data_IF_649802722243
#
_entry.id   IF_649802722243
#
_cell.length_a   1.000
_cell.length_b   1.000
_cell.length_c   1.000
_cell.angle_alpha   90.00
_cell.angle_beta   90.00
_cell.angle_gamma   90.00
#
_symmetry.space_group_name_H-M   'P 1'
#
loop_
_entity.id
_entity.type
_entity.pdbx_description
1 polymer ?
#
# COMPACT_ATOMS: atom_id res chain seq x y z
N UNK A 1 -1.02 -34.02 -33.49
CA UNK A 1 -1.86 -33.51 -33.13
C UNK A 1 -1.87 -32.84 -31.83
N UNK A 2 -1.50 -31.36 -32.05
CA UNK A 2 -1.14 -30.84 -30.35
C UNK A 2 -2.55 -29.78 -30.43
N UNK A 3 -2.84 -30.46 -28.82
CA UNK A 3 -3.84 -29.60 -28.91
C UNK A 3 -3.82 -28.48 -27.53
N UNK A 4 -3.30 -27.46 -28.62
CA UNK A 4 -2.76 -26.14 -27.60
C UNK A 4 -4.55 -25.43 -27.30
N UNK A 5 -4.19 -25.40 -25.46
CA UNK A 5 -5.41 -25.17 -25.12
C UNK A 5 -4.75 -23.76 -24.49
N UNK A 6 -5.09 -22.58 -25.04
CA UNK A 6 -5.31 -21.38 -24.59
C UNK A 6 -6.22 -21.32 -24.36
N UNK A 7 -6.82 -21.47 -22.70
CA UNK A 7 -8.06 -20.78 -22.53
C UNK A 7 -7.60 -19.46 -21.49
N UNK A 8 -8.25 -18.55 -21.93
CA UNK A 8 -8.12 -17.63 -21.15
C UNK A 8 -8.99 -18.03 -20.35
N UNK A 9 -8.75 -17.51 -18.98
CA UNK A 9 -9.86 -17.64 -17.80
C UNK A 9 -10.97 -17.17 -18.05
N UNK A 10 -11.62 -17.73 -17.63
CA UNK A 10 -12.88 -17.40 -17.66
C UNK A 10 -13.16 -16.28 -16.68
N UNK A 11 -13.62 -14.86 -16.73
CA UNK A 11 -14.30 -13.55 -15.33
C UNK A 11 -15.58 -14.49 -15.24
N UNK A 12 -15.30 -14.51 -13.86
CA UNK A 12 -16.79 -14.40 -13.41
C UNK A 12 -17.01 -13.21 -12.49
N UNK A 13 -18.36 -12.31 -12.58
CA UNK A 13 -18.58 -11.13 -12.33
C UNK A 13 -19.90 -11.23 -11.39
N UNK A 14 -19.75 -11.59 -10.23
CA UNK A 14 -20.64 -11.39 -9.76
C UNK A 14 -21.58 -10.09 -9.45
N UNK A 15 -22.74 -10.26 -9.38
CA UNK A 15 -24.04 -8.88 -9.13
C UNK A 15 -24.28 -9.28 -7.45
N UNK A 16 -23.95 -9.94 -7.12
CA UNK A 16 -24.83 -10.02 -5.38
C UNK A 16 -23.53 -10.64 -4.70
N UNK A 17 -23.71 -10.40 -3.27
CA UNK A 17 -23.13 -11.68 -2.52
C UNK A 17 -23.89 -13.04 -2.42
N UNK A 18 -24.93 -12.94 -2.45
CA UNK A 18 -25.43 -14.53 -2.28
C UNK A 18 -24.75 -15.10 -3.76
N UNK A 19 -24.96 -14.70 -5.18
CA UNK A 19 -24.58 -15.12 -6.08
C UNK A 19 -22.76 -15.44 -6.50
N UNK A 20 -21.78 -14.02 -5.42
CA UNK A 20 -20.72 -14.79 -4.94
C UNK A 20 -20.68 -16.11 -3.91
N UNK A 21 -20.87 -16.20 -2.99
CA UNK A 21 -21.59 -17.18 -2.26
C UNK A 21 -21.82 -18.74 -2.68
N UNK A 22 -23.12 -18.37 -3.50
CA UNK A 22 -23.23 -20.11 -4.49
C UNK A 22 -22.12 -20.46 -5.16
N UNK A 23 -21.33 -19.29 -6.17
CA UNK A 23 -20.32 -19.70 -6.75
C UNK A 23 -18.77 -20.58 -6.26
N UNK A 24 -18.88 -19.83 -5.02
CA UNK A 24 -17.95 -20.27 -4.35
C UNK A 24 -18.05 -21.64 -3.79
N UNK A 25 -19.30 -21.76 -2.99
CA UNK A 25 -19.89 -23.44 -2.79
C UNK A 25 -19.60 -24.22 -3.78
N UNK A 26 -19.96 -23.67 -5.21
CA UNK A 26 -20.58 -25.04 -6.08
C UNK A 26 -18.69 -25.14 -6.92
N UNK A 27 -18.17 -24.19 -6.74
CA UNK A 27 -16.62 -24.58 -7.35
C UNK A 27 -15.69 -24.93 -6.05
N UNK A 28 -16.39 -25.38 -4.11
CA UNK A 28 -15.65 -26.34 -3.49
C UNK A 28 -16.10 -27.53 -3.33
N UNK A 29 -17.45 -27.44 -4.25
CA UNK A 29 -18.17 -28.98 -3.67
C UNK A 29 -18.17 -29.92 -5.20
N UNK A 30 -17.50 -29.10 -6.15
CA UNK A 30 -17.76 -29.75 -7.78
C UNK A 30 -16.53 -29.55 -8.64
N UNK A 31 -16.09 -27.99 -8.68
CA UNK A 31 -15.14 -27.45 -9.95
C UNK A 31 -13.44 -27.73 -9.81
N UNK A 32 -13.77 -27.22 -7.83
CA UNK A 32 -12.36 -27.32 -7.38
C UNK A 32 -11.26 -26.62 -8.67
N UNK A 33 -11.42 -25.55 -8.80
CA UNK A 33 -10.84 -24.47 -9.52
C UNK A 33 -9.75 -23.42 -8.39
N UNK A 34 -8.87 -23.17 -9.03
CA UNK A 34 -7.68 -22.09 -8.30
C UNK A 34 -9.06 -20.48 -8.81
N UNK A 35 -9.39 -19.89 -7.30
CA UNK A 35 -9.89 -18.74 -7.40
C UNK A 35 -9.07 -17.38 -7.22
N UNK A 36 -9.11 -16.40 -7.81
CA UNK A 36 -8.60 -15.34 -8.08
C UNK A 36 -9.71 -13.91 -7.71
N UNK A 37 -9.80 -13.19 -6.52
CA UNK A 37 -10.06 -12.14 -6.33
C UNK A 37 -9.67 -10.83 -7.01
N UNK A 38 -10.10 -10.52 -7.98
CA UNK A 38 -9.85 -8.86 -8.34
C UNK A 38 -10.83 -8.07 -8.65
N UNK A 39 -10.23 -6.84 -7.80
CA UNK A 39 -10.61 -5.44 -8.13
C UNK A 39 -10.33 -4.55 -9.31
N UNK A 40 -9.42 -3.64 -8.99
CA UNK A 40 -8.90 -3.21 -10.23
C UNK A 40 -7.74 -3.33 -11.09
N UNK A 41 -7.04 -4.66 -10.25
CA UNK A 41 -6.07 -5.14 -10.94
C UNK A 41 -4.77 -4.13 -10.66
N UNK A 42 -4.82 -3.30 -9.92
CA UNK A 42 -4.03 -2.44 -9.69
C UNK A 42 -2.87 -3.35 -8.71
N UNK A 43 -2.78 -4.68 -8.32
CA UNK A 43 -1.78 -4.73 -7.46
C UNK A 43 -1.90 -6.57 -8.03
N UNK A 44 -2.11 -6.70 -8.90
CA UNK A 44 -2.32 -8.23 -9.81
C UNK A 44 -0.49 -8.78 -9.86
N UNK A 45 0.72 -7.88 -9.68
CA UNK A 45 1.80 -8.20 -9.92
C UNK A 45 2.36 -8.12 -8.76
N UNK A 46 1.83 -7.82 -7.73
CA UNK A 46 2.41 -7.55 -6.36
C UNK A 46 2.02 -9.17 -6.01
N UNK A 47 3.48 -9.57 -6.10
CA UNK A 47 3.65 -11.16 -5.14
C UNK A 47 3.28 -12.09 -6.66
N UNK A 48 2.77 -12.02 -7.51
CA UNK A 48 2.66 -13.54 -8.23
C UNK A 48 2.90 -13.34 -9.91
N UNK A 49 2.94 -14.10 -10.46
CA UNK A 49 3.56 -14.41 -11.96
C UNK A 49 1.92 -14.04 -12.41
N UNK A 50 1.75 -13.68 -13.59
CA UNK A 50 0.62 -13.16 -14.66
C UNK A 50 0.03 -14.86 -15.00
N UNK A 51 0.62 -15.83 -14.90
CA UNK A 51 0.16 -17.24 -15.18
C UNK A 51 -0.25 -18.18 -14.14
N UNK A 52 -2.05 -17.56 -14.32
CA UNK A 52 -2.80 -17.98 -13.29
C UNK A 52 -3.91 -18.93 -13.85
N UNK A 53 -3.86 -20.11 -13.97
CA UNK A 53 -4.84 -21.49 -14.36
C UNK A 53 -6.06 -21.35 -13.54
N UNK A 54 -7.28 -20.68 -13.73
CA UNK A 54 -8.14 -21.03 -12.74
C UNK A 54 -9.23 -20.09 -12.97
N UNK A 55 -10.35 -19.10 -12.43
CA UNK A 55 -11.32 -17.97 -12.71
C UNK A 55 -10.88 -16.96 -11.41
N UNK A 56 -10.77 -15.85 -12.56
CA UNK A 56 -10.58 -14.89 -11.99
C UNK A 56 -12.02 -14.16 -11.62
N UNK A 57 -12.10 -13.70 -10.43
CA UNK A 57 -13.88 -13.43 -9.89
C UNK A 57 -13.65 -11.99 -9.27
N UNK A 58 -14.11 -11.41 -10.41
CA UNK A 58 -14.19 -9.44 -11.10
C UNK A 58 -14.91 -9.47 -9.98
N UNK A 59 -14.91 -8.42 -8.93
CA UNK A 59 -15.97 -7.54 -7.81
C UNK A 59 -16.39 -6.28 -8.28
N UNK A 60 -16.07 -6.14 -9.78
CA UNK A 60 -16.66 -4.69 -10.70
C UNK A 60 -18.00 -4.52 -10.27
N UNK A 61 -18.86 -5.53 -10.19
CA UNK A 61 -20.46 -4.75 -9.86
C UNK A 61 -20.71 -4.54 -8.89
N UNK A 62 -20.00 -4.80 -7.63
CA UNK A 62 -20.09 -4.92 -6.63
C UNK A 62 -19.88 -3.29 -5.55
N UNK A 63 -20.01 -2.15 -6.51
CA UNK A 63 -19.28 -0.85 -6.57
C UNK A 63 -20.46 -0.10 -5.72
N UNK A 64 -22.11 -0.47 -4.98
CA UNK A 64 -22.53 0.46 -4.69
C UNK A 64 -22.74 0.95 -2.98
N UNK A 65 -23.06 1.78 -3.10
CA UNK A 65 -23.38 2.50 -1.25
C UNK A 65 -24.06 2.02 -1.01
N UNK A 66 -24.10 1.44 0.20
CA UNK A 66 -25.15 0.31 1.12
C UNK A 66 -25.61 1.12 1.93
N UNK A 67 -24.65 2.40 2.40
CA UNK A 67 -25.47 3.10 3.71
C UNK A 67 -24.25 4.08 3.94
N UNK A 68 -25.23 5.19 4.19
CA UNK A 68 -24.16 6.62 4.30
C UNK A 68 -24.63 7.69 5.49
N UNK A 69 -24.54 6.90 6.40
CA UNK A 69 -24.74 8.10 8.18
C UNK A 69 -24.12 9.59 7.91
N UNK A 70 -24.03 10.25 7.32
CA UNK A 70 -23.41 11.58 6.97
C UNK A 70 -22.56 12.19 8.41
N UNK A 71 -23.87 11.98 9.41
CA UNK A 71 -23.58 12.57 10.86
C UNK A 71 -22.36 11.50 11.69
N UNK A 72 -22.76 10.33 11.44
CA UNK A 72 -22.04 9.36 11.97
C UNK A 72 -20.68 9.06 12.14
N UNK A 73 -20.37 9.97 10.64
CA UNK A 73 -18.82 9.95 9.84
C UNK A 73 -18.73 8.04 9.78
N UNK A 74 -19.15 7.26 8.76
CA UNK A 74 -19.24 6.04 8.96
C UNK A 74 -20.22 5.83 7.34
N UNK A 75 -19.34 5.11 6.42
CA UNK A 75 -19.69 4.72 5.15
C UNK A 75 -20.10 3.42 4.98
N UNK A 76 -20.80 2.43 4.30
CA UNK A 76 -20.82 1.40 4.20
C UNK A 76 -21.00 1.25 2.45
N UNK A 77 -19.91 0.58 2.11
CA UNK A 77 -19.86 0.08 0.64
C UNK A 77 -19.30 -1.16 0.11
N UNK A 78 -19.78 -1.52 -1.03
CA UNK A 78 -19.00 -2.94 -1.37
C UNK A 78 -18.06 -2.73 -1.84
N UNK A 79 -17.49 -3.87 -2.21
CA UNK A 79 -15.77 -4.06 -2.07
C UNK A 79 -14.98 -4.05 -3.60
N UNK A 80 -15.97 -3.33 -4.41
CA UNK A 80 -15.80 -2.99 -5.59
C UNK A 80 -15.86 -2.04 -5.98
N UNK A 81 -15.95 -1.18 -5.11
CA UNK A 81 -16.66 0.42 -5.58
C UNK A 81 -14.79 1.04 -5.56
N UNK A 82 -14.47 1.65 -6.40
CA UNK A 82 -13.13 2.27 -6.33
C UNK A 82 -12.87 3.67 -5.50
N UNK A 83 -11.60 3.65 -5.02
CA UNK A 83 -11.68 4.93 -4.03
C UNK A 83 -11.97 6.47 -4.69
N UNK A 84 -11.18 6.44 -6.07
CA UNK A 84 -11.39 8.07 -6.38
C UNK A 84 -13.20 8.60 -6.50
N UNK A 85 -14.03 7.22 -6.63
CA UNK A 85 -15.59 7.60 -6.63
C UNK A 85 -16.06 7.30 -4.48
N UNK A 86 -15.49 6.63 -3.96
CA UNK A 86 -15.91 6.56 -2.82
C UNK A 86 -15.13 7.94 -2.29
N UNK A 87 -13.44 8.76 -2.44
CA UNK A 87 -13.53 9.83 -2.16
C UNK A 87 -14.38 11.10 -2.58
N UNK A 88 -14.81 10.83 -3.94
CA UNK A 88 -15.89 11.81 -4.51
C UNK A 88 -17.16 12.28 -3.65
N UNK A 89 -17.83 10.59 -3.38
CA UNK A 89 -19.04 10.72 -2.78
C UNK A 89 -19.11 11.38 -1.38
N UNK A 90 -17.79 11.00 -0.41
CA UNK A 90 -17.65 11.82 0.75
C UNK A 90 -17.56 12.63 0.95
N UNK A 91 -16.27 13.57 0.08
CA UNK A 91 -15.71 14.72 -0.13
C UNK A 91 -17.15 16.02 -0.28
N UNK A 92 -18.15 15.36 -1.12
CA UNK A 92 -19.27 16.25 -1.25
C UNK A 92 -19.90 16.36 0.23
N UNK A 93 -19.62 15.87 1.18
CA UNK A 93 -20.18 15.76 2.28
C UNK A 93 -19.22 16.92 3.08
N UNK A 94 -18.06 16.95 3.08
CA UNK A 94 -17.24 17.83 3.77
C UNK A 94 -16.06 16.32 4.68
N UNK A 95 -16.20 15.42 4.27
CA UNK A 95 -15.69 14.32 4.43
C UNK A 95 -14.46 13.72 4.05
N UNK A 96 -13.80 13.09 4.65
CA UNK A 96 -12.25 12.13 3.59
C UNK A 96 -12.81 10.74 4.16
N UNK A 97 -11.64 9.38 3.72
CA UNK A 97 -11.45 8.52 3.69
C UNK A 97 -9.36 9.03 4.25
N UNK A 98 -8.95 9.14 4.46
CA UNK A 98 -7.76 9.70 4.87
C UNK A 98 -6.35 8.43 4.27
N UNK A 99 -6.37 7.85 3.19
CA UNK A 99 -5.89 6.72 3.06
C UNK A 99 -5.45 7.46 1.69
N UNK A 100 -3.92 6.85 1.34
CA UNK A 100 -3.22 7.11 0.21
C UNK A 100 -3.36 6.22 -0.61
N UNK A 101 -3.36 5.61 -1.67
CA UNK A 101 -3.25 4.53 -2.53
C UNK A 101 -2.87 5.16 -4.20
N UNK A 102 -1.98 4.54 -4.63
CA UNK A 102 -1.81 4.78 -5.84
C UNK A 102 -2.91 4.10 -6.80
N UNK A 103 -2.85 4.96 -8.10
CA UNK A 103 -4.08 4.43 -9.10
C UNK A 103 -5.38 4.65 -8.35
N UNK A 104 -5.94 5.51 -7.75
CA UNK A 104 -6.89 5.61 -7.10
C UNK A 104 -8.35 5.43 -8.07
N UNK A 105 -8.34 5.78 -9.13
CA UNK A 105 -8.95 5.75 -10.36
C UNK A 105 -9.37 4.18 -10.93
N UNK A 106 -8.49 3.19 -10.30
CA UNK A 106 -8.79 1.49 -10.62
C UNK A 106 -8.72 1.06 -9.77
N UNK A 107 -8.08 1.11 -8.45
CA UNK A 107 -7.71 0.87 -6.84
C UNK A 107 -9.29 0.37 -6.42
N UNK A 108 -9.65 -0.86 -6.17
CA UNK A 108 -11.13 -1.06 -5.09
C UNK A 108 -11.32 -1.22 -3.81
N UNK A 109 -12.03 -0.67 -3.09
CA UNK A 109 -11.79 -1.02 -1.33
C UNK A 109 -11.53 -2.03 -0.72
N UNK A 110 -11.84 -3.49 -1.58
CA UNK A 110 -11.96 -4.03 -1.57
C UNK A 110 -10.48 -4.93 -1.33
N UNK A 111 -9.27 -4.11 -2.79
CA UNK A 111 -8.30 -5.10 -3.37
C UNK A 111 -7.34 -3.89 -1.84
N UNK A 112 -7.92 -2.26 -1.76
CA UNK A 112 -6.47 -2.16 -0.63
C UNK A 112 -6.64 -2.93 0.49
N UNK A 113 -7.76 -2.89 0.89
CA UNK A 113 -7.90 -3.71 2.32
C UNK A 113 -7.32 -4.98 2.60
N UNK A 114 -7.34 -5.85 1.66
CA UNK A 114 -6.79 -7.06 0.85
C UNK A 114 -5.63 -6.66 1.25
N UNK A 115 -4.97 -5.52 0.17
CA UNK A 115 -3.19 -5.75 0.04
C UNK A 115 -2.69 -4.52 1.37
N UNK A 116 -3.60 -4.15 1.92
CA UNK A 116 -3.21 -3.22 2.81
C UNK A 116 -2.49 -1.91 2.69
N UNK A 117 -2.72 -1.61 1.44
CA UNK A 117 -1.85 -0.71 0.53
C UNK A 117 -2.25 0.68 1.08
N UNK A 118 -1.06 1.27 1.66
CA UNK A 118 -0.43 3.23 2.30
C UNK A 118 -0.04 3.89 1.71
N UNK A 119 -0.11 4.70 1.82
CA UNK A 119 1.14 6.11 1.46
C UNK A 119 1.69 6.62 2.47
N UNK A 120 2.14 8.28 2.38
CA UNK A 120 2.43 9.09 2.94
C UNK A 120 1.96 9.15 3.96
N UNK A 121 0.23 9.58 4.33
CA UNK A 121 -0.52 9.76 5.10
C UNK A 121 -0.70 8.59 6.47
N UNK A 122 0.10 7.48 6.20
CA UNK A 122 -0.25 6.66 7.30
C UNK A 122 0.88 7.31 8.30
N UNK A 123 1.91 7.90 8.50
CA UNK A 123 2.21 8.52 9.64
C UNK A 123 1.50 9.03 10.68
N UNK A 124 0.79 9.66 10.32
CA UNK A 124 -0.63 10.40 10.86
C UNK A 124 -2.26 10.15 11.25
N UNK A 125 -2.26 9.17 10.48
CA UNK A 125 -3.77 8.43 10.02
C UNK A 125 -3.87 6.94 10.14
N UNK A 126 -2.19 6.10 10.04
CA UNK A 126 -2.62 4.82 9.81
C UNK A 126 -3.02 4.25 8.81
N UNK A 127 -3.52 3.24 8.71
CA UNK A 127 -3.64 2.45 7.63
C UNK A 127 -5.08 2.30 7.18
N UNK A 128 -5.71 1.74 6.42
CA UNK A 128 -6.77 0.87 5.93
C UNK A 128 -7.19 0.22 7.24
N UNK A 129 -6.67 -0.26 8.37
CA UNK A 129 -7.03 -1.58 9.50
C UNK A 129 -7.84 -0.64 10.12
N UNK A 130 -7.30 0.71 10.65
CA UNK A 130 -7.58 1.78 11.44
C UNK A 130 -9.02 2.51 11.28
N UNK A 131 -9.18 2.09 10.04
CA UNK A 131 -10.73 2.91 9.52
C UNK A 131 -11.77 1.86 8.95
N UNK A 132 -11.46 0.88 9.10
CA UNK A 132 -12.26 -0.78 9.21
C UNK A 132 -12.81 -0.84 10.05
N UNK A 133 -14.53 -0.78 10.32
CA UNK A 133 -15.21 -1.26 11.65
C UNK A 133 -15.87 -2.13 11.09
N UNK A 134 -16.31 -2.57 9.95
CA UNK A 134 -17.30 -3.92 9.70
C UNK A 134 -16.99 -4.05 8.42
N UNK A 135 -16.81 -5.78 8.04
CA UNK A 135 -16.47 -6.08 6.74
C UNK A 135 -17.63 -7.49 6.68
N UNK A 136 -18.11 -7.57 5.69
CA UNK A 136 -18.85 -8.81 4.93
C UNK A 136 -17.60 -9.63 3.83
N UNK A 137 -17.75 -10.98 4.22
CA UNK A 137 -16.62 -11.69 3.49
C UNK A 137 -16.85 -13.11 2.68
N UNK A 138 -16.84 -13.63 2.30
CA UNK A 138 -17.43 -14.98 1.35
C UNK A 138 -15.87 -16.07 1.60
N UNK A 139 -16.03 -17.25 2.37
CA UNK A 139 -14.97 -17.96 2.31
C UNK A 139 -14.38 -18.77 1.03
N UNK A 140 -13.54 -19.94 1.40
CA UNK A 140 -13.63 -20.81 0.35
C UNK A 140 -13.98 -21.92 -0.31
N UNK A 141 -15.48 -21.85 0.80
CA UNK A 141 -16.27 -22.98 1.04
C UNK A 141 -17.89 -22.38 1.14
N UNK A 142 -17.51 -21.02 0.55
CA UNK A 142 -18.62 -20.50 0.17
C UNK A 142 -19.68 -20.02 1.34
N UNK A 143 -18.93 -19.87 2.23
CA UNK A 143 -19.99 -19.38 3.16
C UNK A 143 -19.51 -17.99 3.43
N UNK A 144 -20.87 -17.16 3.76
CA UNK A 144 -21.15 -15.78 3.83
C UNK A 144 -20.57 -15.80 5.65
N UNK A 145 -20.03 -14.61 5.93
CA UNK A 145 -19.37 -14.42 7.24
C UNK A 145 -19.34 -12.74 7.72
N UNK A 146 -19.84 -12.57 8.68
CA UNK A 146 -19.76 -10.70 9.05
C UNK A 146 -18.83 -10.73 10.55
N UNK A 147 -17.74 -9.94 10.24
CA UNK A 147 -17.86 -9.42 11.18
C UNK A 147 -17.40 -7.83 11.48
N UNK A 148 -17.66 -7.64 12.70
CA UNK A 148 -17.96 -5.67 13.35
C UNK A 148 -18.68 -5.41 13.14
N UNK A 149 -19.24 -3.91 12.77
CA UNK A 149 -20.46 -3.15 12.67
C UNK A 149 -20.35 -1.81 13.21
N UNK A 150 -21.34 -1.18 12.52
CA UNK A 150 -21.74 0.20 12.89
C UNK A 150 -21.19 0.95 14.63
N UNK A 151 -21.70 0.04 15.37
CA UNK A 151 -20.87 -0.32 16.95
C UNK A 151 -20.22 0.18 16.92
N UNK A 152 -19.66 1.08 17.56
CA UNK A 152 -18.00 1.94 17.82
C UNK A 152 -17.68 0.66 19.17
N UNK A 153 -18.38 0.00 20.05
CA UNK A 153 -17.87 -0.52 20.88
C UNK A 153 -18.24 -2.05 20.53
N UNK A 154 -17.45 -3.18 19.53
CA UNK A 154 -17.78 -4.46 19.88
C UNK A 154 -16.88 -5.15 20.71
N UNK A 155 -17.44 -5.36 21.55
CA UNK A 155 -16.21 -5.90 23.17
C UNK A 155 -16.60 -7.54 23.09
N UNK A 156 -17.30 -8.20 22.26
CA UNK A 156 -17.72 -9.55 22.22
C UNK A 156 -17.63 -10.29 20.61
N UNK A 157 -15.99 -11.27 20.84
CA UNK A 157 -16.17 -12.06 19.75
C UNK A 157 -14.29 -11.51 19.09
N UNK A 158 -13.99 -12.25 18.48
CA UNK A 158 -12.68 -12.02 17.60
C UNK A 158 -12.58 -11.31 16.68
N UNK A 159 -11.76 -10.11 16.21
CA UNK A 159 -12.20 -9.08 15.28
C UNK A 159 -11.62 -10.01 13.71
N UNK A 160 -12.46 -11.04 13.27
CA UNK A 160 -12.24 -11.70 11.90
C UNK A 160 -12.04 -10.78 10.86
N UNK A 161 -12.54 -9.83 10.63
CA UNK A 161 -12.17 -8.42 9.61
C UNK A 161 -11.23 -8.33 9.61
N UNK A 162 -10.23 -7.86 10.42
CA UNK A 162 -8.67 -7.49 10.50
C UNK A 162 -7.91 -8.49 10.45
N UNK A 163 -8.17 -9.75 10.25
CA UNK A 163 -7.58 -10.76 9.47
C UNK A 163 -7.22 -10.36 8.11
N UNK A 164 -8.74 -9.66 7.58
CA UNK A 164 -8.73 -10.19 6.20
C UNK A 164 -7.84 -8.99 5.63
N UNK A 165 -7.45 -7.70 6.65
CA UNK A 165 -6.42 -6.62 6.23
C UNK A 165 -5.32 -7.29 5.55
N UNK A 166 -4.36 -7.04 4.57
CA UNK A 166 -3.25 -7.60 4.38
C UNK A 166 -3.32 -9.19 4.00
N UNK A 167 -4.94 -9.59 3.33
CA UNK A 167 -4.22 -11.16 3.62
C UNK A 167 -4.38 -11.71 1.89
N UNK A 168 -4.52 -11.09 1.15
CA UNK A 168 -3.91 -10.67 -0.37
C UNK A 168 -5.48 -11.70 -1.30
N UNK A 169 -5.98 -11.57 -0.57
CA UNK A 169 -6.76 -12.60 -1.32
C UNK A 169 -6.95 -14.03 -0.91
N UNK A 170 -6.16 -14.28 -0.14
CA UNK A 170 -5.92 -16.08 0.33
C UNK A 170 -6.47 -16.44 1.17
N UNK A 171 -7.69 -15.63 2.09
CA UNK A 171 -8.36 -16.40 3.29
C UNK A 171 -9.74 -16.14 2.62
N UNK A 172 -10.55 -14.94 2.26
CA UNK A 172 -11.78 -14.89 1.77
C UNK A 172 -11.71 -13.73 1.38
N UNK A 173 -12.69 -13.59 0.00
CA UNK A 173 -13.07 -12.84 -0.77
C UNK A 173 -14.30 -11.46 -0.17
N UNK A 174 -13.66 -10.42 -0.05
CA UNK A 174 -14.28 -9.37 0.76
C UNK A 174 -15.08 -8.75 -0.17
N UNK A 175 -16.58 -8.51 0.18
CA UNK A 175 -17.56 -8.28 -0.94
C UNK A 175 -18.45 -6.76 -0.18
N UNK A 176 -18.50 -6.63 1.03
CA UNK A 176 -18.74 -5.38 1.59
C UNK A 176 -17.92 -4.52 2.82
N UNK A 177 -17.88 -3.62 2.92
CA UNK A 177 -16.96 -2.75 4.34
C UNK A 177 -17.62 -2.21 4.71
N UNK A 178 -17.40 -1.68 5.70
CA UNK A 178 -18.09 -0.26 6.76
C UNK A 178 -16.51 0.39 6.55
N UNK A 179 -16.54 1.57 6.97
CA UNK A 179 -15.84 2.34 7.02
C UNK A 179 -15.85 3.35 8.06
N UNK A 180 -15.11 3.87 8.76
CA UNK A 180 -14.80 5.32 9.52
C UNK A 180 -14.38 6.43 8.34
N UNK A 181 -14.93 7.78 8.34
CA UNK A 181 -14.57 9.03 7.68
C UNK A 181 -13.43 9.99 8.93
N UNK A 182 -12.85 11.05 8.22
CA UNK A 182 -12.17 12.14 8.98
C UNK A 182 -13.23 12.80 8.20
N UNK A 183 -12.97 14.44 8.60
CA UNK A 183 -13.07 15.46 8.26
C UNK A 183 -12.13 16.09 6.91
N UNK A 184 -12.61 16.66 6.04
CA UNK A 184 -11.39 16.73 5.04
C UNK A 184 -11.00 18.36 5.55
N UNK A 185 -9.85 18.26 5.71
CA UNK A 185 -9.37 19.23 5.59
C UNK A 185 -9.15 20.57 4.97
N UNK A 186 -9.06 21.96 5.45
CA UNK A 186 -9.14 23.11 4.64
C UNK A 186 -7.69 23.15 3.78
N UNK A 187 -6.67 22.85 3.88
CA UNK A 187 -5.57 23.03 3.34
C UNK A 187 -4.51 22.42 3.18
N UNK A 188 -3.43 22.21 2.55
CA UNK A 188 -2.34 21.30 2.79
C UNK A 188 -1.51 22.19 2.11
N UNK A 189 0.27 22.17 3.23
CA UNK A 189 1.14 22.82 2.92
C UNK A 189 2.35 21.46 2.78
N UNK A 190 3.16 21.81 2.04
CA UNK A 190 3.95 20.96 1.86
C UNK A 190 5.42 22.06 2.03
N UNK A 191 6.35 21.01 2.84
CA UNK A 191 7.78 21.89 2.54
C UNK A 191 9.32 20.89 2.45
N UNK A 192 9.88 21.60 1.34
CA UNK A 192 10.37 20.33 0.49
C UNK A 192 12.17 21.00 1.38
N UNK A 193 12.72 20.07 1.33
CA UNK A 193 13.80 20.94 2.11
C UNK A 193 15.40 19.74 1.27
N UNK A 194 16.07 20.46 1.17
CA UNK A 194 17.49 19.46 0.17
C UNK A 194 18.85 19.69 1.15
N UNK A 195 19.10 18.44 1.49
CA UNK A 195 20.06 18.79 1.94
C UNK A 195 21.66 17.75 1.64
N UNK A 196 22.50 18.14 2.18
CA UNK A 196 24.25 17.74 1.32
C UNK A 196 24.30 16.58 1.73
N UNK A 197 24.03 15.47 3.03
CA UNK A 197 24.39 14.21 3.43
C UNK A 197 23.55 13.74 3.97
N UNK A 198 23.28 12.55 4.06
CA UNK A 198 22.38 11.25 4.79
C UNK A 198 22.74 11.73 6.44
N UNK A 199 23.60 12.26 7.08
CA UNK A 199 23.87 12.54 8.59
C UNK A 199 22.82 13.68 8.77
N UNK A 200 23.11 14.53 8.03
CA UNK A 200 22.10 15.75 8.19
C UNK A 200 20.42 15.51 7.94
N UNK A 201 20.02 14.66 6.92
CA UNK A 201 18.76 14.38 7.30
C UNK A 201 18.63 13.18 8.61
N UNK A 202 19.20 12.46 8.98
CA UNK A 202 19.15 11.51 9.61
C UNK A 202 19.10 12.45 11.28
N UNK A 203 20.15 13.29 11.16
CA UNK A 203 19.60 14.75 12.78
C UNK A 203 18.26 15.40 12.59
N UNK A 204 17.79 15.32 11.42
CA UNK A 204 16.70 16.12 11.03
C UNK A 204 15.48 15.49 11.66
N UNK A 205 15.09 13.89 11.63
CA UNK A 205 14.65 13.23 11.09
C UNK A 205 14.43 12.42 12.37
N UNK A 206 15.30 13.04 13.05
CA UNK A 206 15.31 12.15 14.55
C UNK A 206 14.36 13.36 15.52
N UNK A 207 14.86 14.93 15.24
CA UNK A 207 14.23 15.99 15.79
C UNK A 207 12.70 15.65 15.59
N UNK A 208 12.12 15.22 14.49
CA UNK A 208 10.54 15.34 14.20
C UNK A 208 10.00 14.74 15.21
N UNK A 209 10.49 13.75 16.00
CA UNK A 209 9.73 13.54 17.83
C UNK A 209 9.69 14.66 18.63
N UNK A 210 10.37 15.35 18.43
CA UNK A 210 10.33 16.28 19.82
C UNK A 210 9.87 17.93 19.16
N UNK A 211 9.50 18.05 17.94
CA UNK A 211 9.13 19.09 16.96
C UNK A 211 7.92 19.31 17.63
N UNK A 212 7.87 20.76 17.88
CA UNK A 212 6.34 21.82 18.14
C UNK A 212 5.24 21.51 16.76
N UNK A 213 5.62 20.70 15.76
CA UNK A 213 4.57 20.50 15.08
C UNK A 213 4.09 19.30 14.86
N UNK A 214 2.60 18.78 14.08
CA UNK A 214 2.75 17.24 13.72
C UNK A 214 2.04 17.45 12.42
N UNK A 215 3.36 16.88 12.31
CA UNK A 215 3.14 16.23 10.01
C UNK A 215 2.44 15.25 10.25
N UNK A 216 1.61 15.50 8.36
CA UNK A 216 0.68 14.16 8.65
C UNK A 216 1.51 13.40 7.30
N UNK A 217 2.66 13.62 6.83
CA UNK A 217 3.49 13.12 6.21
C UNK A 217 4.89 13.14 6.10
N UNK A 218 5.97 12.70 6.33
CA UNK A 218 7.33 12.51 5.98
C UNK A 218 7.75 11.91 4.88
N UNK A 219 8.12 12.44 4.20
CA UNK A 219 8.71 11.49 2.83
C UNK A 219 10.37 11.68 2.64
N UNK A 220 10.67 10.95 2.35
CA UNK A 220 12.72 11.23 2.42
C UNK A 220 12.29 10.79 0.50
N UNK A 221 13.93 11.48 -0.14
CA UNK A 221 13.70 10.93 -1.54
C UNK A 221 15.34 10.53 -1.84
N UNK A 222 15.97 10.53 -2.48
CA UNK A 222 17.40 10.81 -3.00
C UNK A 222 17.41 10.96 -4.43
N UNK A 223 18.23 11.73 -4.32
CA UNK A 223 18.19 12.30 -5.97
C UNK A 223 17.48 11.91 -7.35
N UNK A 224 17.71 10.31 -7.39
CA UNK A 224 16.84 9.71 -8.31
C UNK A 224 15.72 9.84 -7.95
N UNK A 225 15.06 9.24 -6.84
CA UNK A 225 13.99 9.60 -6.74
C UNK A 225 13.51 11.04 -6.90
N UNK A 226 14.00 11.71 -6.35
CA UNK A 226 13.22 13.46 -6.23
C UNK A 226 12.94 13.58 -7.64
N UNK A 227 14.21 13.30 -8.60
CA UNK A 227 13.78 14.19 -9.99
C UNK A 227 12.30 13.18 -10.88
N UNK A 228 12.57 12.08 -10.65
CA UNK A 228 10.97 11.41 -11.14
C UNK A 228 9.78 11.75 -10.79
N UNK A 229 9.80 12.13 -9.53
CA UNK A 229 8.39 12.84 -8.21
C UNK A 229 8.61 13.83 -9.25
N UNK A 230 9.61 14.79 -8.72
CA UNK A 230 9.63 16.33 -9.51
C UNK A 230 9.09 16.41 -11.22
N UNK A 231 9.47 15.54 -12.14
CA UNK A 231 9.08 15.63 -13.36
C UNK A 231 7.87 14.77 -13.32
N UNK A 232 7.07 14.06 -12.66
CA UNK A 232 5.85 13.46 -12.82
C UNK A 232 4.89 14.71 -12.07
N UNK A 233 5.40 15.51 -10.84
CA UNK A 233 4.38 16.75 -10.35
C UNK A 233 4.63 18.16 -11.00
N UNK A 234 5.40 18.00 -12.63
CA UNK A 234 5.62 18.78 -13.32
C UNK A 234 5.66 20.57 -12.49
N UNK A 235 6.33 20.80 -11.48
CA UNK A 235 7.04 21.56 -10.62
C UNK A 235 8.42 21.52 -10.65
N UNK A 236 9.28 22.85 -10.43
CA UNK A 236 10.24 22.75 -10.37
C UNK A 236 11.03 22.75 -8.95
N UNK A 237 12.05 22.49 -8.78
CA UNK A 237 12.57 21.96 -6.86
C UNK A 237 13.75 21.91 -7.56
N UNK A 238 14.81 21.77 -6.36
CA UNK A 238 16.12 21.48 -5.77
C UNK A 238 16.00 19.87 -5.79
N UNK A 239 16.60 19.29 -6.55
CA UNK A 239 16.65 17.47 -6.28
C UNK A 239 18.10 17.12 -6.85
N UNK A 240 19.27 17.64 -6.51
CA UNK A 240 20.16 17.18 -6.72
C UNK A 240 20.89 16.41 -5.43
N UNK A 241 20.36 16.56 -4.34
CA UNK A 241 20.70 15.67 -3.30
C UNK A 241 19.50 15.33 -2.29
N UNK A 242 19.96 15.03 -1.46
CA UNK A 242 18.64 14.61 -0.55
C UNK A 242 17.67 14.82 0.03
N UNK A 243 16.57 14.85 -0.14
CA UNK A 243 15.52 15.38 0.00
C UNK A 243 14.36 14.82 1.01
N UNK A 244 13.83 15.81 2.07
CA UNK A 244 12.96 15.31 2.89
C UNK A 244 11.63 16.85 2.33
N UNK A 245 10.65 16.29 2.37
CA UNK A 245 9.61 16.99 1.97
C UNK A 245 8.73 16.78 3.18
N UNK A 246 7.96 17.11 3.98
CA UNK A 246 7.42 17.29 5.17
C UNK A 246 5.74 18.02 4.76
N UNK A 247 4.73 16.97 4.92
CA UNK A 247 3.29 17.40 4.61
C UNK A 247 2.70 17.86 6.01
N UNK A 248 1.77 18.65 5.87
CA UNK A 248 1.14 19.62 6.75
C UNK A 248 -0.46 19.73 6.24
N UNK A 249 -1.28 19.29 6.72
CA UNK A 249 -2.82 19.34 6.69
C UNK A 249 -3.96 20.00 7.68
N UNK A 250 -4.72 20.53 7.64
CA UNK A 250 -5.81 21.52 8.50
C UNK A 250 -6.33 22.51 8.51
N UNK A 251 -6.54 23.29 9.65
CA UNK A 251 -7.11 24.54 9.78
C UNK A 251 -6.15 25.30 8.76
N UNK A 252 -6.05 26.51 7.73
CA UNK A 252 -5.11 27.06 7.45
C UNK A 252 -4.23 27.80 8.41
N UNK A 253 -4.66 28.51 9.31
CA UNK A 253 -3.33 29.09 10.49
C UNK A 253 -2.89 28.34 10.83
N UNK A 254 -2.97 27.27 11.49
CA UNK A 254 -2.27 26.56 11.72
C UNK A 254 -1.29 25.80 10.69
N UNK A 255 -1.54 25.51 9.85
CA UNK A 255 -0.61 24.45 8.31
C UNK A 255 0.32 25.70 8.11
N UNK A 256 0.04 27.39 7.89
CA UNK A 256 0.67 27.83 7.90
C UNK A 256 1.93 28.29 8.77
N UNK A 257 1.54 28.09 9.87
CA UNK A 257 2.42 28.12 11.31
C UNK A 257 3.29 26.85 11.53
N UNK A 258 2.65 25.87 11.52
CA UNK A 258 3.92 24.67 11.41
C UNK A 258 4.88 24.64 10.60
N UNK A 259 4.38 24.95 9.16
CA UNK A 259 5.03 24.98 7.70
C UNK A 259 6.26 26.13 8.62
N UNK A 260 6.30 26.93 9.06
CA UNK A 260 7.07 28.50 9.08
C UNK A 260 7.96 27.48 10.22
N UNK A 261 7.37 27.02 11.25
CA UNK A 261 8.26 26.31 12.61
C UNK A 261 8.61 25.13 12.28
N UNK A 262 9.00 24.54 10.98
CA UNK A 262 9.56 23.36 10.92
C UNK A 262 10.58 23.94 10.51
N UNK A 263 10.39 25.02 9.71
CA UNK A 263 11.86 25.71 8.93
C UNK A 263 12.72 26.44 10.25
N UNK A 264 12.27 26.82 11.00
CA UNK A 264 13.10 27.56 11.80
C UNK A 264 14.01 26.15 13.11
N UNK A 265 12.64 25.21 13.10
CA UNK A 265 13.45 24.34 13.49
C UNK A 265 14.65 23.50 13.23
N UNK A 266 14.31 23.53 11.67
CA UNK A 266 15.66 22.40 10.87
C UNK A 266 17.01 23.30 10.37
N UNK A 267 16.72 25.23 10.87
CA UNK A 267 17.88 25.64 10.40
C UNK A 267 18.80 25.23 10.97
N UNK A 268 19.01 24.64 12.02
CA UNK A 268 20.36 23.92 12.48
C UNK A 268 20.56 23.17 11.88
N UNK A 269 20.68 21.96 11.38
CA UNK A 269 20.44 20.94 9.93
C UNK A 269 20.91 21.43 9.23
N UNK A 270 21.63 23.11 8.61
CA UNK A 270 21.99 23.67 7.22
C UNK A 270 21.41 22.58 6.41
N UNK A 271 19.92 23.06 5.65
CA UNK A 271 19.43 22.56 4.66
C UNK A 271 20.13 23.56 3.36
N UNK A 272 20.45 23.22 2.36
CA UNK A 272 20.68 24.12 0.95
C UNK A 272 19.89 24.66 0.51
N UNK A 273 18.48 24.07 0.94
CA UNK A 273 17.54 24.79 0.09
C UNK A 273 16.28 24.38 0.65
N UNK A 274 15.24 24.94 1.01
CA UNK A 274 13.81 25.23 1.64
C UNK A 274 12.72 26.11 0.89
N UNK A 275 12.07 25.21 0.30
CA UNK A 275 10.69 25.63 -0.12
C UNK A 275 9.39 25.55 0.42
N UNK A 276 8.78 26.13 0.37
CA UNK A 276 7.16 25.89 0.40
C UNK A 276 5.75 25.60 -0.68
N UNK A 277 5.74 24.48 -0.43
CA UNK A 277 4.43 24.57 -1.89
C UNK A 277 2.85 24.65 -1.18
N UNK A 278 2.20 24.85 -2.22
CA UNK A 278 0.75 25.13 -1.78
C UNK A 278 -0.19 25.05 -2.69
N UNK A 279 -1.68 24.99 -2.36
CA UNK A 279 -2.53 24.82 -3.53
C UNK A 279 -2.50 24.00 -4.44
N UNK A 280 -2.72 23.57 -6.08
CA UNK A 280 -2.88 22.64 -6.73
C UNK A 280 -1.49 22.15 -6.83
N UNK A 281 -0.32 23.02 -6.64
CA UNK A 281 1.09 22.63 -6.67
C UNK A 281 1.38 21.62 -6.03
N UNK A 282 1.30 21.66 -4.49
CA UNK A 282 1.18 20.81 -3.24
C UNK A 282 0.46 19.82 -3.75
N UNK A 283 -0.78 19.60 -4.17
CA UNK A 283 -1.69 18.78 -4.61
C UNK A 283 -0.98 17.24 -5.61
N UNK A 284 -0.44 18.25 -6.73
CA UNK A 284 0.47 17.56 -7.84
C UNK A 284 1.61 17.19 -7.02
N UNK A 285 2.55 17.42 -6.39
CA UNK A 285 3.13 16.65 -5.78
C UNK A 285 2.93 15.52 -5.03
N UNK A 286 2.03 16.00 -3.97
CA UNK A 286 1.68 14.26 -3.04
C UNK A 286 1.12 13.99 -4.01
N UNK A 287 0.46 13.67 -4.66
CA UNK A 287 0.19 13.20 -5.75
C UNK A 287 1.50 11.89 -6.50
N UNK A 288 2.09 12.57 -7.31
CA UNK A 288 3.88 12.03 -7.42
C UNK A 288 4.33 11.04 -6.22
N UNK A 289 4.30 11.52 -4.77
CA UNK A 289 4.76 10.77 -3.87
C UNK A 289 4.25 9.49 -3.73
N UNK A 290 2.25 9.68 -3.68
CA UNK A 290 1.57 8.66 -4.00
C UNK A 290 1.83 7.36 -4.87
N UNK A 291 1.91 7.84 -6.28
CA UNK A 291 2.08 7.10 -7.19
C UNK A 291 3.47 6.28 -7.49
N UNK A 292 4.28 6.93 -6.58
CA UNK A 292 5.85 6.55 -6.87
C UNK A 292 6.43 4.75 -7.02
N UNK A 293 5.17 4.63 -5.71
CA UNK A 293 5.50 2.66 -5.45
C UNK A 293 5.15 2.05 -6.38
N UNK A 294 4.36 2.04 -7.76
CA UNK A 294 3.72 2.06 -8.06
C UNK A 294 4.27 1.97 -10.26
N UNK A 295 5.24 2.70 -9.97
CA UNK A 295 6.29 3.35 -11.29
C UNK A 295 5.96 1.59 -11.90
N UNK A 296 6.28 1.54 -13.64
CA UNK A 296 5.93 0.36 -14.19
C UNK A 296 6.88 0.34 -15.02
N UNK A 297 7.93 1.35 -15.22
CA UNK A 297 9.15 1.30 -16.11
C UNK A 297 9.81 0.70 -15.43
N UNK A 298 10.61 0.17 -14.22
CA UNK A 298 11.72 -0.17 -14.13
C UNK A 298 11.45 -1.86 -13.70
N UNK A 299 12.57 -2.74 -13.68
CA UNK A 299 12.75 -3.99 -14.22
C UNK A 299 12.30 -4.70 -12.80
N UNK A 300 12.21 -4.59 -11.40
CA UNK A 300 12.10 -4.54 -9.78
C UNK A 300 11.85 -3.67 -9.05
N UNK A 301 10.60 -3.30 -8.22
CA UNK A 301 10.27 -2.27 -7.55
C UNK A 301 10.43 -3.22 -6.24
N UNK A 302 11.09 -3.25 -5.06
CA UNK A 302 11.03 -3.14 -3.63
C UNK A 302 10.30 -2.81 -2.58
N UNK A 303 10.47 -3.05 -1.45
CA UNK A 303 9.71 -2.62 -0.36
C UNK A 303 10.09 -3.15 0.53
N UNK A 304 11.03 -2.34 0.96
CA UNK A 304 11.61 -2.59 2.94
C UNK A 304 11.01 -2.04 4.23
N UNK A 305 10.52 -2.69 4.80
CA UNK A 305 9.88 -2.42 5.89
C UNK A 305 11.19 -2.26 7.36
N UNK A 306 11.55 -1.06 7.99
CA UNK A 306 12.72 -1.28 8.36
C UNK A 306 12.07 -0.57 10.20
N UNK A 307 12.96 -0.41 11.11
CA UNK A 307 13.06 0.33 12.39
C UNK A 307 13.53 1.66 11.66
N UNK A 308 13.10 3.13 12.18
CA UNK A 308 13.46 4.15 11.68
C UNK A 308 15.04 4.08 11.86
N UNK A 309 15.59 3.77 12.66
CA UNK A 309 16.81 3.79 13.47
C UNK A 309 18.07 2.96 11.88
N UNK A 310 17.14 2.33 11.59
CA UNK A 310 17.60 1.18 10.30
C UNK A 310 17.86 1.84 8.82
N UNK A 311 17.06 2.87 8.91
CA UNK A 311 16.54 3.45 7.23
C UNK A 311 17.47 4.76 6.67
N UNK A 312 18.27 4.67 7.17
CA UNK A 312 19.40 5.78 6.55
C UNK A 312 20.72 4.67 6.16
N UNK A 313 21.04 3.78 7.22
CA UNK A 313 21.98 2.92 6.59
C UNK A 313 21.45 1.83 5.43
N UNK A 314 20.02 1.96 5.73
CA UNK A 314 19.84 1.14 4.28
C UNK A 314 19.73 1.77 3.13
N UNK A 315 19.03 3.10 2.91
CA UNK A 315 19.15 4.41 1.85
C UNK A 315 20.28 4.24 1.81
N UNK A 316 21.79 4.29 2.71
CA UNK A 316 22.96 4.98 1.51
C UNK A 316 23.32 3.59 1.06
N UNK A 317 23.08 2.67 1.54
CA UNK A 317 23.77 1.01 0.36
C UNK A 317 22.88 0.57 -0.28
N UNK A 318 21.55 1.53 -0.43
CA UNK A 318 20.69 1.15 -1.68
C UNK A 318 20.96 2.40 -2.72
N UNK A 319 21.29 3.50 -2.21
CA UNK A 319 21.93 4.78 -3.31
C UNK A 319 22.97 4.72 -3.74
N UNK A 320 23.89 3.83 -3.14
CA UNK A 320 25.45 3.44 -3.75
C UNK A 320 24.89 2.19 -4.62
N UNK A 321 24.01 1.52 -4.69
CA UNK A 321 23.54 -0.03 -5.79
C UNK A 321 23.03 0.76 -6.56
N UNK A 322 22.87 2.29 -6.88
CA UNK A 322 22.19 2.85 -7.97
C UNK A 322 20.63 2.95 -7.77
N UNK A 323 19.75 2.68 -7.01
CA UNK A 323 18.70 2.59 -6.94
C UNK A 323 17.96 3.85 -6.21
N UNK A 324 17.19 4.26 -7.27
CA UNK A 324 16.09 5.38 -7.16
C UNK A 324 15.20 4.89 -5.64
N UNK A 325 15.05 5.55 -4.71
CA UNK A 325 14.83 5.41 -3.25
C UNK A 325 13.74 7.03 -2.69
N UNK A 326 12.35 6.45 -2.27
CA UNK A 326 11.29 7.07 -1.75
C UNK A 326 11.23 6.32 -0.51
N UNK A 327 11.02 7.19 0.58
CA UNK A 327 10.89 6.46 2.52
C UNK A 327 9.63 7.42 2.91
N UNK A 328 8.65 6.62 3.45
CA UNK A 328 7.91 6.80 4.38
C UNK A 328 8.58 7.14 5.82
N UNK A 329 9.21 8.40 5.97
CA UNK A 329 10.45 8.39 6.66
C UNK A 329 10.67 8.12 8.22
N UNK A 330 9.05 8.54 8.36
CA UNK A 330 9.14 8.49 9.81
C UNK A 330 8.40 7.20 9.88
N UNK A 331 7.74 6.52 9.46
CA UNK A 331 7.29 5.17 9.41
C UNK A 331 8.42 3.87 9.16
N UNK A 332 9.33 3.91 8.95
CA UNK A 332 10.56 2.75 7.92
C UNK A 332 10.38 2.44 7.30
N UNK A 333 9.52 3.06 6.09
CA UNK A 333 9.03 2.26 4.67
C UNK A 333 9.69 2.82 3.79
N UNK A 334 10.20 2.11 3.07
CA UNK A 334 11.41 2.00 2.23
C UNK A 334 11.02 1.95 0.37
N UNK A 335 10.26 2.07 -0.47
CA UNK A 335 10.47 1.97 -1.65
C UNK A 335 11.60 2.35 -2.44
N UNK A 336 12.20 1.01 -3.32
CA UNK A 336 13.45 1.13 -4.02
C UNK A 336 12.99 0.54 -5.81
N UNK A 337 13.24 1.53 -6.62
CA UNK A 337 13.03 1.24 -8.09
C UNK A 337 14.74 0.38 -8.31
N UNK A 338 14.89 -0.70 -8.68
CA UNK A 338 16.48 -1.11 -9.30
C UNK A 338 16.79 -0.37 -10.92
N UNK A 339 17.90 -0.23 -10.94
CA UNK A 339 17.98 0.58 -12.32
C UNK A 339 18.17 -0.66 -13.78
N UNK A 340 17.35 0.23 -14.83
CA UNK A 340 17.80 -0.59 -15.67
C UNK A 340 19.11 -1.38 -16.31
N UNK A 341 20.19 -1.08 -15.72
CA UNK A 341 21.19 -2.14 -15.32
C UNK A 341 21.33 -3.44 -14.89
N UNK A 342 20.28 -3.73 -14.31
CA UNK A 342 19.96 -4.66 -13.72
C UNK A 342 19.20 -5.62 -14.64
N UNK A 343 19.84 -5.98 -15.44
CA UNK A 343 18.91 -6.86 -16.69
C UNK A 343 18.91 -8.51 -16.62
N UNK A 344 19.50 -9.00 -15.66
CA UNK A 344 19.81 -10.51 -15.47
C UNK A 344 19.22 -10.64 -14.38
N UNK A 345 18.83 -11.96 -13.69
CA UNK A 345 18.47 -12.63 -12.35
C UNK A 345 19.63 -12.72 -11.37
N UNK A 346 20.62 -12.40 -12.00
CA UNK A 346 22.21 -12.55 -11.27
C UNK A 346 22.39 -11.14 -10.59
N UNK A 347 22.08 -10.00 -11.73
CA UNK A 347 22.24 -8.53 -11.28
C UNK A 347 20.96 -8.56 -10.13
N UNK A 348 20.33 -9.07 -9.97
CA UNK A 348 19.12 -8.56 -9.12
C UNK A 348 19.64 -9.34 -7.85
N UNK A 349 19.79 -10.69 -7.94
CA UNK A 349 20.20 -11.04 -6.99
C UNK A 349 21.14 -11.08 -6.11
N UNK A 350 22.40 -9.89 -6.86
CA UNK A 350 23.58 -9.60 -5.78
C UNK A 350 22.99 -8.03 -5.01
N UNK A 351 22.39 -7.65 -6.03
CA UNK A 351 21.70 -6.06 -5.32
C UNK A 351 20.86 -6.34 -4.21
N UNK A 352 20.12 -7.56 -3.90
CA UNK A 352 18.93 -8.56 -2.97
C UNK A 352 20.03 -8.65 -1.74
N UNK A 353 21.02 -9.68 -2.04
CA UNK A 353 21.63 -9.86 -1.00
C UNK A 353 22.86 -9.00 -0.31
N UNK A 354 23.12 -7.58 -1.09
CA UNK A 354 23.79 -6.63 -0.24
C UNK A 354 22.68 -5.85 0.42
N UNK A 355 21.52 -5.98 0.37
CA UNK A 355 20.38 -4.65 0.79
C UNK A 355 19.91 -5.53 1.96
N UNK A 356 20.19 -6.94 2.14
CA UNK A 356 19.88 -7.92 2.79
C UNK A 356 20.67 -8.34 4.35
N UNK A 357 22.13 -7.77 3.66
CA UNK A 357 22.96 -7.99 4.84
C UNK A 357 23.32 -6.98 5.83
N UNK A 358 22.29 -5.81 6.01
CA UNK A 358 21.98 -4.90 6.50
C UNK A 358 21.06 -4.78 7.77
N UNK A 359 20.17 -6.21 7.22
CA UNK A 359 18.67 -6.16 7.80
C UNK A 359 18.49 -6.90 8.57
N UNK A 360 18.30 -6.69 10.01
CA UNK A 360 17.55 -7.78 11.45
C UNK A 360 16.35 -8.16 11.06
N UNK A 361 16.73 -9.24 10.40
CA UNK A 361 15.11 -10.56 10.11
C UNK A 361 14.38 -10.18 11.18
N UNK A 362 14.37 -9.71 12.43
CA UNK A 362 13.45 -9.72 13.58
C UNK A 362 12.89 -8.44 13.66
N UNK A 363 12.96 -7.38 12.99
CA UNK A 363 12.90 -5.92 13.39
C UNK A 363 12.66 -5.18 11.88
N UNK A 364 13.07 -6.06 10.62
CA UNK A 364 12.73 -5.71 9.54
C UNK A 364 12.26 -6.50 8.28
N UNK A 365 11.94 -6.50 7.23
CA UNK A 365 12.57 -7.60 6.06
C UNK A 365 11.93 -6.78 4.52
N UNK A 366 12.53 -7.27 3.88
CA UNK A 366 12.61 -6.71 2.13
C UNK A 366 11.91 -7.58 1.32
N UNK A 367 11.34 -7.25 0.31
CA UNK A 367 10.22 -7.80 0.12
C UNK A 367 9.91 -7.07 -1.57
N UNK A 368 10.27 -8.37 -2.97
CA UNK A 368 9.69 -7.67 -3.55
C UNK A 368 8.41 -7.22 -4.39
N UNK A 369 8.25 -5.86 -4.11
CA UNK A 369 6.96 -5.22 -4.49
C UNK A 369 6.33 -5.87 -6.03
N UNK A 370 7.30 -5.50 -7.28
CA UNK A 370 6.72 -5.78 -8.24
C UNK A 370 8.02 -6.64 -9.00
N UNK A 371 8.11 -7.29 -10.40
CA UNK A 371 9.20 -7.53 -10.79
C UNK A 371 8.42 -7.84 -12.40
N UNK A 372 9.60 -8.36 -13.60
CA UNK A 372 9.33 -8.48 -14.92
C UNK A 372 8.64 -9.91 -14.63
N UNK A 373 7.65 -10.25 -15.25
CA UNK A 373 6.40 -11.63 -15.21
C UNK A 373 8.01 -12.58 -15.44
N UNK A 374 8.59 -12.61 -16.34
CA UNK A 374 9.33 -13.99 -16.48
C UNK A 374 10.32 -14.41 -15.01
N UNK A 375 10.53 -13.37 -14.17
CA UNK A 375 11.45 -13.27 -13.22
C UNK A 375 10.84 -13.68 -11.82
N UNK A 376 9.59 -13.36 -12.20
CA UNK A 376 8.40 -13.76 -11.09
C UNK A 376 8.47 -15.04 -10.33
N UNK A 377 8.71 -16.23 -10.91
CA UNK A 377 8.99 -17.26 -10.57
C UNK A 377 10.40 -17.62 -9.70
N UNK A 378 11.19 -17.06 -9.75
CA UNK A 378 12.43 -17.34 -10.08
C UNK A 378 12.88 -16.27 -8.40
N UNK A 379 12.22 -14.98 -8.54
CA UNK A 379 12.75 -14.24 -7.35
C UNK A 379 11.82 -14.71 -5.86
N UNK A 380 12.81 -14.63 -4.99
CA UNK A 380 11.54 -14.65 -3.43
C UNK A 380 10.72 -13.67 -3.47
N UNK A 381 9.72 -14.02 -2.93
CA UNK A 381 8.76 -12.51 -2.53
C UNK A 381 9.23 -12.09 -1.27
N UNK A 382 9.72 -12.76 -0.09
CA UNK A 382 10.50 -12.04 0.62
C UNK A 382 11.27 -12.63 0.98
N UNK A 383 12.64 -11.69 0.61
CA UNK A 383 13.85 -12.35 1.60
C UNK A 383 14.71 -13.02 2.79
N UNK A 384 13.55 -12.20 3.12
CA UNK A 384 13.40 -12.83 4.98
C UNK A 384 12.42 -13.55 5.45
N UNK A 385 11.91 -14.63 5.87
CA UNK A 385 10.47 -15.03 5.84
C UNK A 385 10.33 -14.20 7.25
N UNK A 386 9.19 -13.45 7.78
CA UNK A 386 8.41 -12.80 8.84
C UNK A 386 8.17 -14.05 9.97
N UNK A 387 8.04 -13.22 10.99
CA UNK A 387 7.84 -14.75 12.35
C UNK A 387 6.16 -14.99 11.92
N UNK A 388 6.05 -15.84 12.60
CA UNK A 388 4.36 -16.43 12.36
C UNK A 388 3.57 -17.07 11.08
N UNK A 389 4.59 -17.52 10.71
CA UNK A 389 4.46 -18.29 9.62
C UNK A 389 3.63 -19.72 9.63
N UNK A 390 3.34 -20.18 10.51
CA UNK A 390 2.18 -21.61 11.04
C UNK A 390 1.28 -20.89 11.41
N UNK A 391 0.97 -20.07 11.80
CA UNK A 391 -0.12 -19.57 12.28
C UNK A 391 -0.85 -19.31 10.80
N UNK A 392 -0.11 -18.17 9.81
CA UNK A 392 -0.83 -18.21 8.41
C UNK A 392 -1.22 -19.56 7.59
N UNK A 393 -0.51 -20.18 8.22
CA UNK A 393 -0.84 -22.04 7.46
C UNK A 393 -1.65 -22.22 8.40
N UNK A 394 -2.55 -22.47 9.49
CA UNK A 394 -3.17 -22.45 10.26
C UNK A 394 -4.75 -21.74 10.00
N UNK A 395 -4.48 -20.47 9.85
CA UNK A 395 -5.64 -19.65 9.34
C UNK A 395 -6.42 -19.76 7.81
N UNK A 396 -5.02 -20.30 7.36
CA UNK A 396 -5.70 -20.46 5.47
C UNK A 396 -6.09 -22.32 5.43
N UNK A 397 -5.98 -22.94 6.40
CA UNK A 397 -6.53 -23.95 6.26
C UNK A 397 -7.96 -24.11 7.29
N UNK A 398 -8.11 -23.28 7.89
CA UNK A 398 -9.30 -22.64 8.78
C UNK A 398 -10.58 -22.27 8.03
N UNK A 399 -9.97 -21.32 7.17
CA UNK A 399 -10.87 -20.69 6.01
C UNK A 399 -10.82 -21.16 4.60
N UNK A 400 -10.11 -21.77 3.95
CA UNK A 400 -9.67 -22.14 2.99
C UNK A 400 -8.88 -23.59 3.17
N UNK A 401 -9.65 -24.20 3.38
CA UNK A 401 -9.10 -26.11 3.84
C UNK A 401 -8.93 -26.62 2.38
N UNK A 402 -9.35 -26.59 1.45
CA UNK A 402 -9.28 -27.20 -0.21
C UNK A 402 -8.10 -25.76 -0.86
N UNK A 403 -7.76 -25.11 -0.10
CA UNK A 403 -6.59 -24.15 -0.73
C UNK A 403 -6.86 -23.97 -2.43
N UNK A 404 -8.63 -22.98 -2.64
CA UNK A 404 -8.95 -22.71 -3.80
C UNK A 404 -8.48 -21.30 -4.28
N UNK A 405 -8.23 -20.40 -3.00
CA UNK A 405 -8.52 -18.44 -3.02
C UNK A 405 -7.11 -18.47 -2.97
N UNK A 406 -6.76 -17.99 -4.01
CA UNK A 406 -5.29 -17.46 -4.44
C UNK A 406 -4.07 -18.26 -4.32
N UNK A 407 -4.24 -19.33 -4.23
CA UNK A 407 -3.27 -19.90 -3.92
C UNK A 407 -1.83 -20.00 -3.83
N UNK A 408 -1.48 -19.85 -5.53
CA UNK A 408 0.11 -19.59 -5.71
C UNK A 408 0.44 -18.79 -4.73
N UNK A 409 -0.29 -17.87 -4.69
CA UNK A 409 0.01 -16.61 -3.93
C UNK A 409 0.61 -16.68 -2.57
N UNK A 410 0.01 -17.57 -1.62
CA UNK A 410 -0.11 -18.12 -0.53
C UNK A 410 1.02 -18.96 -0.73
N UNK A 411 1.16 -20.11 -1.43
CA UNK A 411 2.06 -20.57 -1.65
C UNK A 411 3.29 -20.04 -1.29
N UNK A 412 4.01 -19.13 -2.69
CA UNK A 412 4.95 -18.09 -2.24
C UNK A 412 5.07 -17.42 -1.29
N UNK A 413 4.06 -16.89 -0.61
CA UNK A 413 4.43 -16.54 1.04
C UNK A 413 5.29 -17.15 1.64
N UNK A 414 5.32 -18.72 1.36
CA UNK A 414 5.45 -20.01 2.79
C UNK A 414 6.70 -20.67 1.88
N UNK A 415 6.96 -20.74 1.04
CA UNK A 415 8.14 -20.95 0.48
C UNK A 415 9.24 -20.55 0.81
N UNK A 416 10.15 -21.23 2.09
CA UNK A 416 11.17 -20.60 1.81
C UNK A 416 12.40 -22.33 2.42
#
# INVERSE_FOLDING_TARGET
MTLTHSGTPEDFVPASQPELSRFLSENATSAHQQIFPVGGRTSLSVCCPDSHSGTLVCMSQLHRVVDYPVRDMTITVEAGMRLDQLNEIVSAEGQRLPIDVPQSNRATIGGVIATNTSGPRRFSYGTIRDYVIGISAVDGAGNLFKSGGRVVKNVAGYDLGKMLVGSLGTLAVISQVSLNLRPKPECMQLVWFEFSSCESVDQALEAIVTSGTRPTAVEYCNSKAARQIVAESRIELPMENHVVCICYEGPEKVVKWQAQQIIEEWRSFSPLSVQIIEGTHAARLYHAFVEYQTSSDDPVTLKAMLLPSQMMSFIETATRLNIAIQAHAADGIVYGHLPDSASSLEDVNQILEQLTTGIDSRTGYLTIYQCESDWSESLPLFCSPPAGWELMRQLKQALDPQQLLNSPRFAKLVKH
#
